data_IF_064563632125
#
_entry.id   IF_064563632125
#
_cell.length_a   1.000
_cell.length_b   1.000
_cell.length_c   1.000
_cell.angle_alpha   90.00
_cell.angle_beta   90.00
_cell.angle_gamma   90.00
#
_symmetry.space_group_name_H-M   'P 1'
#
loop_
_entity.id
_entity.type
_entity.pdbx_description
1 polymer ?
#
# COMPACT_ATOMS: atom_id res chain seq x y z
N UNK A 1 16.22 -30.47 25.16
CA UNK A 1 15.97 -29.05 25.04
C UNK A 1 16.17 -27.92 24.63
N UNK A 2 17.54 -27.36 24.30
CA UNK A 2 18.41 -26.69 23.88
C UNK A 2 17.39 -26.74 22.39
N UNK A 3 17.75 -27.76 21.28
CA UNK A 3 17.06 -28.12 20.17
C UNK A 3 15.83 -27.86 19.89
N UNK A 4 14.31 -27.83 20.95
CA UNK A 4 13.42 -27.37 20.82
C UNK A 4 12.93 -25.58 20.64
N UNK A 5 13.96 -25.28 21.42
CA UNK A 5 14.52 -23.60 21.47
C UNK A 5 14.49 -23.48 20.31
N UNK A 6 16.13 -23.72 19.51
CA UNK A 6 16.15 -23.10 18.55
C UNK A 6 15.65 -23.51 17.71
N UNK A 7 14.68 -24.14 17.58
CA UNK A 7 13.82 -24.54 15.94
C UNK A 7 12.37 -23.96 15.82
N UNK A 8 12.00 -23.25 17.50
CA UNK A 8 10.62 -22.07 18.08
C UNK A 8 11.71 -20.79 17.23
N UNK A 9 12.65 -20.57 17.77
CA UNK A 9 13.47 -19.16 17.57
C UNK A 9 13.67 -18.88 16.30
N UNK A 10 13.74 -20.21 15.34
CA UNK A 10 14.26 -19.53 13.75
C UNK A 10 12.78 -19.88 13.06
N UNK A 11 11.49 -20.66 13.62
CA UNK A 11 10.38 -20.68 13.33
C UNK A 11 9.87 -19.48 13.15
N UNK A 12 9.87 -18.57 13.85
CA UNK A 12 9.38 -17.45 14.43
C UNK A 12 10.00 -16.40 13.71
N UNK A 13 11.77 -16.44 13.45
CA UNK A 13 12.17 -15.48 12.27
C UNK A 13 11.81 -15.65 10.72
N UNK A 14 12.04 -16.85 10.81
CA UNK A 14 11.02 -17.09 9.23
C UNK A 14 9.54 -16.71 9.13
N UNK A 15 8.56 -16.76 10.06
CA UNK A 15 7.73 -16.10 9.88
C UNK A 15 7.67 -15.25 9.78
N UNK A 16 8.52 -14.37 10.91
CA UNK A 16 8.22 -12.55 10.64
C UNK A 16 9.05 -12.17 8.97
N UNK A 17 9.70 -12.96 8.99
CA UNK A 17 10.20 -12.95 7.42
C UNK A 17 9.32 -12.89 6.30
N UNK A 18 8.44 -14.24 6.67
CA UNK A 18 7.64 -14.51 5.77
C UNK A 18 6.32 -13.10 5.47
N UNK A 19 6.11 -12.48 6.76
CA UNK A 19 5.28 -11.81 7.21
C UNK A 19 5.78 -10.28 6.69
N UNK A 20 6.77 -9.93 6.50
CA UNK A 20 7.28 -8.64 6.25
C UNK A 20 7.17 -8.54 4.43
N UNK A 21 7.61 -9.96 4.20
CA UNK A 21 7.49 -9.78 2.43
C UNK A 21 6.71 -9.22 1.39
N UNK A 22 5.31 -9.27 1.69
CA UNK A 22 3.80 -8.30 0.77
C UNK A 22 4.54 -6.84 0.97
N UNK A 23 5.53 -6.53 2.62
CA UNK A 23 5.16 -4.82 2.33
C UNK A 23 6.70 -4.60 1.44
N UNK A 24 7.31 -5.44 1.65
CA UNK A 24 8.76 -5.12 0.78
C UNK A 24 7.96 -5.30 -0.55
N UNK A 25 7.32 -6.48 -1.07
CA UNK A 25 7.27 -6.53 -2.09
C UNK A 25 6.40 -5.04 -3.17
N UNK A 26 5.40 -4.88 -1.78
CA UNK A 26 4.57 -3.67 -2.08
C UNK A 26 5.05 -2.21 -2.45
N UNK A 27 6.30 -2.12 -1.63
CA UNK A 27 7.33 -0.60 -1.94
C UNK A 27 7.85 -0.96 -3.41
N UNK A 28 8.64 -1.72 -3.31
CA UNK A 28 9.20 -2.21 -4.88
C UNK A 28 8.54 -2.13 -6.09
N UNK A 29 7.17 -2.77 -6.25
CA UNK A 29 6.46 -2.60 -7.25
C UNK A 29 5.60 -0.85 -7.27
N UNK A 30 5.67 0.14 -6.18
CA UNK A 30 5.18 0.94 -6.54
C UNK A 30 6.10 2.08 -6.38
N UNK A 31 7.33 1.71 -6.57
CA UNK A 31 8.99 2.70 -6.72
C UNK A 31 9.01 1.70 -8.40
N UNK A 32 8.48 0.99 -8.87
CA UNK A 32 8.44 0.54 -10.19
C UNK A 32 7.62 1.23 -10.89
N UNK A 33 6.17 1.01 -10.28
CA UNK A 33 5.26 1.97 -10.81
C UNK A 33 5.43 3.39 -11.08
N UNK A 34 5.73 4.31 -10.46
CA UNK A 34 6.21 5.63 -10.55
C UNK A 34 7.25 5.82 -11.53
N UNK A 35 8.36 4.59 -11.46
CA UNK A 35 9.26 4.90 -12.73
C UNK A 35 8.34 5.26 -14.36
N UNK A 36 8.28 3.52 -13.84
CA UNK A 36 7.12 3.69 -14.96
C UNK A 36 6.45 5.16 -15.85
N UNK A 37 5.91 5.51 -14.74
CA UNK A 37 5.11 6.88 -14.97
C UNK A 37 6.14 8.25 -15.58
N UNK A 38 7.28 7.80 -14.82
CA UNK A 38 8.15 8.85 -15.04
C UNK A 38 8.95 9.04 -16.51
N UNK A 39 8.86 7.90 -16.99
CA UNK A 39 9.42 7.51 -18.38
C UNK A 39 8.44 7.50 -19.15
N UNK A 40 6.98 7.98 -18.61
CA UNK A 40 5.96 7.60 -20.21
C UNK A 40 4.74 6.70 -20.41
N UNK A 41 5.94 5.63 -19.88
CA UNK A 41 5.31 4.34 -19.89
C UNK A 41 3.42 3.69 -19.71
N UNK A 42 3.51 4.59 -18.66
CA UNK A 42 2.04 4.60 -18.11
C UNK A 42 1.37 6.00 -17.85
N UNK A 43 -0.12 6.19 -18.07
CA UNK A 43 -0.95 7.29 -17.66
C UNK A 43 -0.56 7.89 -15.94
N UNK A 44 -0.95 8.92 -15.34
CA UNK A 44 -1.43 9.51 -14.80
C UNK A 44 -2.90 8.46 -13.79
N UNK A 45 -3.74 8.28 -14.47
CA UNK A 45 -4.73 7.58 -13.47
C UNK A 45 -4.53 5.96 -13.72
N UNK A 46 -3.77 5.58 -14.95
CA UNK A 46 -3.11 4.31 -14.65
C UNK A 46 -2.26 4.07 -13.47
N UNK A 47 -1.03 5.01 -13.09
CA UNK A 47 -0.71 5.03 -11.95
C UNK A 47 -1.40 4.85 -10.55
N UNK A 48 -2.31 5.73 -10.45
CA UNK A 48 -2.97 5.90 -9.44
C UNK A 48 -3.84 4.57 -9.06
N UNK A 49 -4.37 3.99 -10.30
CA UNK A 49 -5.35 2.51 -10.56
C UNK A 49 -4.61 1.76 -9.94
N UNK A 50 -3.28 1.35 -10.61
CA UNK A 50 -2.21 0.07 -10.07
C UNK A 50 -1.91 0.52 -8.54
N UNK A 51 -1.63 1.56 -8.28
CA UNK A 51 -1.23 1.64 -6.98
C UNK A 51 -2.09 1.70 -5.73
N UNK A 52 -3.32 2.21 -5.75
CA UNK A 52 -4.57 1.03 -5.45
C UNK A 52 -4.81 -0.43 -5.30
N UNK A 53 -4.35 -0.79 -6.47
CA UNK A 53 -4.34 -2.34 -6.07
C UNK A 53 -2.99 -2.99 -5.68
N UNK A 54 -1.89 -2.36 -5.55
CA UNK A 54 -1.00 -2.84 -4.58
C UNK A 54 -1.08 -2.16 -3.46
N UNK A 55 -1.71 -1.54 -3.05
CA UNK A 55 -1.63 -1.44 -1.89
C UNK A 55 -2.89 -2.19 -0.91
N UNK A 56 -4.12 -2.57 -1.90
CA UNK A 56 -5.14 -3.69 -1.17
C UNK A 56 -4.43 -5.44 -1.29
N UNK A 57 -3.73 -5.69 -2.50
CA UNK A 57 -2.98 -6.62 -2.24
C UNK A 57 -1.77 -7.24 -1.27
N UNK A 58 -1.47 -5.98 -0.82
CA UNK A 58 -0.54 -5.66 0.19
C UNK A 58 -1.27 -6.26 2.12
N UNK A 59 -2.37 -5.46 1.65
CA UNK A 59 -3.44 -5.37 3.40
C UNK A 59 -3.82 -6.76 3.53
N UNK A 60 -4.80 -6.95 2.41
CA UNK A 60 -5.74 -8.13 1.84
C UNK A 60 -5.16 -9.57 2.20
N UNK A 61 -4.57 -9.79 1.07
CA UNK A 61 -3.70 -10.88 0.83
C UNK A 61 -2.78 -11.63 1.52
N UNK A 62 -1.94 -10.17 1.65
CA UNK A 62 -0.90 -10.69 1.95
C UNK A 62 -0.42 -10.56 3.40
N UNK A 63 -1.43 -9.39 4.20
CA UNK A 63 -1.12 -9.31 5.13
C UNK A 63 -2.77 -10.12 6.44
N UNK A 64 -3.52 -10.36 5.48
CA UNK A 64 -4.57 -11.29 5.99
C UNK A 64 -5.46 -10.37 6.20
N UNK A 65 -5.48 -9.04 6.19
CA UNK A 65 -6.13 -7.64 6.97
C UNK A 65 -7.59 -8.04 6.25
N UNK A 66 -8.21 -9.14 6.46
CA UNK A 66 -10.14 -9.04 5.42
C UNK A 66 -10.81 -8.15 6.27
N UNK A 67 -10.58 -7.33 6.83
CA UNK A 67 -11.00 -6.07 7.11
C UNK A 67 -11.04 -5.20 6.00
N UNK A 68 -10.23 -5.09 5.73
CA UNK A 68 -9.74 -3.96 4.32
C UNK A 68 -10.75 -4.51 3.00
N UNK A 69 -11.24 -5.85 2.87
CA UNK A 69 -11.46 -6.44 1.65
C UNK A 69 -12.46 -5.48 1.07
N UNK A 70 -13.43 -4.87 1.74
CA UNK A 70 -14.65 -4.72 1.00
C UNK A 70 -14.99 -3.25 1.31
N UNK A 71 -13.94 -2.59 1.54
CA UNK A 71 -13.94 -1.46 1.69
C UNK A 71 -13.67 -0.35 0.36
N UNK A 72 -13.90 0.41 0.12
CA UNK A 72 -14.21 1.47 -1.15
C UNK A 72 -14.29 2.66 -0.50
N UNK A 73 -13.80 3.94 -1.33
CA UNK A 73 -14.42 4.99 -1.56
C UNK A 73 -14.09 5.58 -0.26
N UNK A 74 -14.97 6.58 0.52
CA UNK A 74 -14.35 7.19 1.30
C UNK A 74 -14.13 6.52 2.35
N UNK A 75 -14.76 5.19 2.95
CA UNK A 75 -14.31 4.03 3.41
C UNK A 75 -12.49 3.81 3.61
N UNK A 76 -12.42 3.78 2.41
CA UNK A 76 -11.13 3.04 2.27
C UNK A 76 -9.93 4.21 2.72
N UNK A 77 -10.36 5.10 2.05
CA UNK A 77 -9.61 6.51 2.52
C UNK A 77 -9.54 6.52 4.06
N UNK A 78 -10.32 6.43 4.86
CA UNK A 78 -10.24 6.55 6.21
C UNK A 78 -9.75 5.23 6.52
N UNK A 79 -9.86 4.51 6.02
CA UNK A 79 -8.89 3.10 6.92
C UNK A 79 -7.51 3.76 6.68
N UNK A 80 -6.82 3.99 5.09
CA UNK A 80 -5.21 4.65 4.81
C UNK A 80 -5.09 5.45 5.70
N UNK A 81 -5.88 6.34 6.12
CA UNK A 81 -5.15 7.58 7.01
C UNK A 81 -5.61 6.88 8.74
N UNK A 82 -5.92 5.85 8.84
CA UNK A 82 -5.74 6.00 10.03
C UNK A 82 -4.49 4.35 10.59
N UNK A 83 -4.47 3.89 8.75
CA UNK A 83 -2.76 2.96 8.76
C UNK A 83 -1.60 4.19 8.86
N UNK A 84 -1.83 4.91 7.94
CA UNK A 84 -0.81 6.05 7.66
C UNK A 84 -0.58 7.12 8.79
N UNK A 85 -1.44 7.51 9.50
CA UNK A 85 -2.02 8.38 10.72
C UNK A 85 -1.64 9.66 10.53
N UNK A 86 -2.32 10.03 8.97
CA UNK A 86 -2.26 11.48 8.57
C UNK A 86 -3.63 11.68 8.02
N UNK A 87 -4.18 12.63 7.27
CA UNK A 87 -5.08 12.88 6.80
C UNK A 87 -5.04 12.88 4.86
N UNK A 88 -3.67 12.63 4.73
CA UNK A 88 -3.71 12.90 2.92
C UNK A 88 -3.99 11.95 2.36
N UNK A 89 -5.08 10.87 2.49
CA UNK A 89 -6.02 10.09 2.22
C UNK A 89 -7.19 10.63 1.75
N UNK A 90 -7.62 11.31 3.25
CA UNK A 90 -8.97 11.94 2.70
C UNK A 90 -9.10 13.40 2.47
N UNK A 91 -7.87 13.97 2.48
CA UNK A 91 -7.97 15.40 2.49
C UNK A 91 -6.57 16.04 1.79
N UNK A 92 -5.83 14.90 1.00
CA UNK A 92 -4.53 15.40 0.33
C UNK A 92 -4.34 14.73 -1.23
N UNK A 93 -3.40 14.43 -1.51
CA UNK A 93 -3.38 13.54 -2.71
C UNK A 93 -3.82 12.20 -2.80
N UNK A 94 -3.24 11.74 -1.95
CA UNK A 94 -4.13 10.40 -2.28
C UNK A 94 -5.48 10.06 -1.71
N UNK A 95 -6.44 11.31 -2.05
CA UNK A 95 -7.67 10.87 -2.09
C UNK A 95 -8.25 10.40 -3.52
N UNK A 96 -7.02 10.57 -4.45
CA UNK A 96 -7.06 9.88 -5.86
C UNK A 96 -7.24 8.72 -5.65
N UNK A 97 -6.97 7.50 -4.86
CA UNK A 97 -7.23 6.02 -4.17
C UNK A 97 -8.68 5.77 -4.16
N UNK A 98 -9.23 6.96 -3.22
CA UNK A 98 -10.89 6.61 -3.84
C UNK A 98 -11.93 6.70 -4.93
N UNK A 99 -13.27 6.52 -5.07
CA UNK A 99 -13.92 7.43 -6.28
C UNK A 99 -13.53 8.37 -7.23
N UNK A 100 -12.58 9.09 -6.36
CA UNK A 100 -11.97 10.10 -7.65
C UNK A 100 -10.94 10.06 -8.42
N UNK A 101 -10.66 8.50 -8.75
CA UNK A 101 -9.75 7.74 -9.65
C UNK A 101 -10.37 7.65 -10.88
N UNK A 102 -11.98 7.57 -11.09
CA UNK A 102 -12.58 6.94 -12.47
C UNK A 102 -13.14 8.84 -12.66
N UNK A 103 -12.69 9.72 -12.32
CA UNK A 103 -13.11 11.16 -12.76
C UNK A 103 -12.55 11.05 -14.30
N UNK A 104 -13.16 11.68 -15.27
CA UNK A 104 -12.54 11.99 -16.62
C UNK A 104 -11.08 12.99 -16.85
N UNK A 105 -11.34 13.46 -15.35
CA UNK A 105 -9.86 14.30 -15.19
C UNK A 105 -9.59 14.60 -13.99
N UNK A 106 -8.87 14.06 -13.54
CA UNK A 106 -8.68 14.04 -12.48
C UNK A 106 -7.25 15.01 -11.89
N UNK A 107 -7.84 15.99 -11.21
CA UNK A 107 -6.28 16.57 -10.99
C UNK A 107 -4.75 15.92 -10.06
N UNK A 108 -4.16 15.18 -10.30
CA UNK A 108 -3.19 14.35 -9.81
C UNK A 108 -2.06 14.57 -10.01
N UNK A 109 -1.51 14.81 -8.52
CA UNK A 109 0.13 15.55 -8.17
C UNK A 109 0.31 13.68 -8.39
N UNK A 110 1.55 12.97 -8.84
CA UNK A 110 1.97 11.57 -9.22
C UNK A 110 3.35 11.75 -7.87
N UNK A 111 3.74 12.91 -8.05
CA UNK A 111 5.04 13.15 -6.72
C UNK A 111 4.13 12.96 -5.17
N UNK A 112 3.56 13.69 -5.53
CA UNK A 112 2.90 13.81 -4.25
C UNK A 112 2.35 12.78 -3.46
N UNK A 113 1.45 12.15 -4.45
CA UNK A 113 0.95 10.80 -3.87
C UNK A 113 1.88 9.26 -4.02
N UNK A 114 3.17 9.87 -4.67
CA UNK A 114 4.11 8.56 -5.10
C UNK A 114 4.91 8.77 -3.30
N UNK A 115 4.59 9.74 -2.71
CA UNK A 115 5.42 10.42 -1.12
C UNK A 115 4.56 9.76 0.11
N UNK A 116 2.80 9.92 -0.65
CA UNK A 116 1.95 9.58 0.36
C UNK A 116 1.89 7.92 0.30
N UNK A 117 2.20 7.19 -0.50
CA UNK A 117 2.41 5.90 -0.74
C UNK A 117 3.67 5.42 -0.17
N UNK A 118 4.50 5.96 -0.05
CA UNK A 118 6.15 5.19 1.07
C UNK A 118 5.44 5.60 2.30
N UNK A 119 4.83 6.51 2.80
CA UNK A 119 4.28 7.14 4.32
C UNK A 119 3.42 5.80 4.60
N UNK A 120 2.65 5.62 3.73
CA UNK A 120 1.69 4.18 4.03
C UNK A 120 2.33 3.00 4.56
N UNK A 121 3.42 2.99 3.19
CA UNK A 121 3.46 1.03 3.43
C UNK A 121 4.96 1.29 4.65
N UNK A 122 5.27 2.52 4.50
CA UNK A 122 6.22 2.63 6.17
C UNK A 122 5.57 2.32 7.62
N UNK A 123 4.04 2.35 7.55
CA UNK A 123 3.50 2.23 8.66
C UNK A 123 2.77 1.39 8.28
N UNK A 124 2.46 0.69 7.96
CA UNK A 124 1.57 -0.54 7.89
C UNK A 124 2.45 -1.39 8.70
N UNK A 125 1.64 -1.61 9.96
CA UNK A 125 1.80 -2.94 11.17
C UNK A 125 1.76 -4.45 10.79
N UNK A 126 2.20 -4.75 11.74
CA UNK A 126 2.17 -6.46 11.28
C UNK A 126 0.79 -6.92 12.54
#
# INVERSE_FOLDING_TARGET
MGIILITWVVFRIVRHFQATKPIRQGKLLIDKLYKEYQDGAISEERFAHAANQIIKRVLVPGLGKQQYAKLSGDEWLKALDQISETNRFTQGEGAILGNKRFRPDPTLDPKGLHNDLQNLIRRIRL
#
